data_IF_305830303691
#
_entry.id   IF_305830303691
#
_cell.length_a   1.000
_cell.length_b   1.000
_cell.length_c   1.000
_cell.angle_alpha   90.00
_cell.angle_beta   90.00
_cell.angle_gamma   90.00
#
_symmetry.space_group_name_H-M   'P 1'
#
loop_
_entity.id
_entity.type
_entity.pdbx_description
1 polymer ?
#
# COMPACT_ATOMS: atom_id res chain seq x y z
N UNK A 1 -0.20 2.79 16.50
CA UNK A 1 0.49 1.93 15.70
C UNK A 1 -0.45 1.98 14.34
N UNK A 2 -0.05 2.39 13.29
CA UNK A 2 -0.78 1.91 11.72
C UNK A 2 -0.34 1.39 10.58
N UNK A 3 -0.89 0.21 10.57
CA UNK A 3 0.22 -0.41 9.18
C UNK A 3 -1.21 -0.79 8.05
N UNK A 4 -0.49 -0.01 6.97
CA UNK A 4 -1.19 -0.05 6.02
C UNK A 4 -0.68 -1.26 4.88
N UNK A 5 -1.84 -2.65 4.38
CA UNK A 5 -1.05 -3.06 3.07
C UNK A 5 -1.47 -2.69 2.08
N UNK A 6 -0.71 -2.52 1.13
CA UNK A 6 -0.89 -1.73 -0.15
C UNK A 6 -1.32 -2.61 -1.42
N UNK A 7 -1.80 -2.94 -1.88
CA UNK A 7 -2.14 -3.70 -3.33
C UNK A 7 -1.95 -2.45 -4.35
N UNK A 8 -1.59 -3.43 -5.75
CA UNK A 8 -1.85 -2.94 -6.68
C UNK A 8 -2.79 -3.81 -7.25
N UNK A 9 -4.37 -2.92 -7.54
CA UNK A 9 -5.31 -3.36 -8.44
C UNK A 9 -4.92 -3.72 -9.65
N UNK A 10 -5.63 -4.82 -10.37
CA UNK A 10 -6.13 -5.21 -11.87
C UNK A 10 -6.77 -4.18 -12.29
N UNK A 11 -6.57 -3.50 -13.43
CA UNK A 11 -7.37 -2.87 -14.01
C UNK A 11 -9.02 -2.62 -14.35
N UNK A 12 -9.48 -3.97 -14.74
CA UNK A 12 -10.81 -4.20 -14.90
C UNK A 12 -11.41 -3.77 -13.37
N UNK A 13 -10.96 -4.65 -12.16
CA UNK A 13 -11.54 -4.18 -10.44
C UNK A 13 -11.37 -2.78 -10.20
N UNK A 14 -10.70 -2.33 -10.35
CA UNK A 14 -10.61 -0.65 -9.96
C UNK A 14 -11.10 0.11 -10.31
N UNK A 15 -11.40 -0.47 -11.87
CA UNK A 15 -12.83 0.51 -12.28
C UNK A 15 -14.26 -0.01 -11.97
N UNK A 16 -14.36 -1.38 -11.90
CA UNK A 16 -15.63 -1.71 -11.65
C UNK A 16 -15.81 -1.54 -9.91
N UNK A 17 -14.48 -1.47 -9.35
CA UNK A 17 -15.12 -1.58 -7.50
C UNK A 17 -14.68 -0.21 -6.96
N UNK A 18 -14.30 1.19 -8.21
CA UNK A 18 -14.03 2.39 -7.46
C UNK A 18 -15.54 3.19 -6.73
N UNK A 19 -15.60 3.57 -5.84
CA UNK A 19 -16.65 4.07 -4.76
C UNK A 19 -17.28 2.51 -3.85
N UNK A 20 -16.82 1.68 -4.22
CA UNK A 20 -17.12 -0.35 -3.33
C UNK A 20 -15.82 -0.63 -2.97
N UNK A 21 -14.85 0.35 -2.12
CA UNK A 21 -13.49 -0.05 -2.03
C UNK A 21 -13.31 -1.20 -0.52
N UNK A 22 -14.88 -1.38 0.12
CA UNK A 22 -15.40 -1.58 1.26
C UNK A 22 -15.26 -3.62 0.69
N UNK A 23 -15.46 -3.75 -0.72
CA UNK A 23 -15.78 -5.50 -0.90
C UNK A 23 -14.24 -5.86 -1.02
N UNK A 24 -13.76 -4.89 -1.54
CA UNK A 24 -11.96 -5.53 -1.07
C UNK A 24 -11.40 -5.20 0.31
N UNK A 25 -11.58 -4.33 0.72
CA UNK A 25 -11.46 -4.55 2.34
C UNK A 25 -12.03 -6.07 2.91
N UNK A 26 -13.00 -6.22 2.61
CA UNK A 26 -13.81 -7.96 3.56
C UNK A 26 -12.81 -8.91 2.71
N UNK A 27 -12.69 -8.95 1.40
CA UNK A 27 -11.90 -10.00 0.72
C UNK A 27 -10.52 -10.03 1.34
N UNK A 28 -9.52 -9.13 1.54
CA UNK A 28 -8.53 -9.08 2.57
C UNK A 28 -8.77 -9.37 3.57
N UNK A 29 -9.63 -8.34 4.31
CA UNK A 29 -10.03 -9.17 5.69
C UNK A 29 -10.26 -11.08 6.10
N UNK A 30 -10.88 -11.02 4.84
CA UNK A 30 -11.45 -12.61 5.29
C UNK A 30 -10.20 -13.91 4.58
N UNK A 31 -9.36 -12.81 3.69
CA UNK A 31 -8.31 -13.65 3.42
C UNK A 31 -7.23 -14.04 4.47
N UNK A 32 -6.89 -12.81 4.85
CA UNK A 32 -5.80 -12.56 6.38
C UNK A 32 -6.34 -13.74 7.74
N UNK A 33 -7.91 -14.32 8.03
CA UNK A 33 -7.95 -14.62 9.03
C UNK A 33 -9.02 -16.03 8.62
N UNK A 34 -8.67 -16.63 7.05
CA UNK A 34 -9.15 -17.69 6.63
C UNK A 34 -7.99 -18.81 6.68
N UNK A 35 -8.60 -19.93 7.37
CA UNK A 35 -7.48 -21.14 7.21
C UNK A 35 -7.93 -22.54 6.40
N UNK A 36 -7.48 -23.43 6.68
CA UNK A 36 -7.66 -24.46 4.98
C UNK A 36 -8.21 -24.57 3.94
N UNK A 37 -8.95 -24.92 3.12
CA UNK A 37 -9.63 -24.34 1.94
C UNK A 37 -9.88 -23.40 1.40
N UNK A 38 -10.26 -22.37 2.37
CA UNK A 38 -11.03 -21.36 2.14
C UNK A 38 -9.67 -20.20 2.01
N UNK A 39 -9.09 -20.33 2.49
CA UNK A 39 -7.81 -19.59 2.51
C UNK A 39 -7.17 -19.92 0.87
N UNK A 40 -6.71 -21.02 0.19
CA UNK A 40 -6.30 -21.73 -0.84
C UNK A 40 -7.02 -20.96 -1.79
N UNK A 41 -8.63 -20.68 -2.02
CA UNK A 41 -9.78 -19.88 -2.90
C UNK A 41 -9.71 -18.56 -2.47
N UNK A 42 -9.28 -17.89 -1.27
CA UNK A 42 -8.78 -16.50 -1.30
C UNK A 42 -7.92 -16.14 -1.70
N UNK A 43 -6.84 -16.84 -1.80
CA UNK A 43 -5.35 -16.90 -1.87
C UNK A 43 -5.28 -16.57 -4.36
N UNK A 44 -5.88 -17.44 -4.53
CA UNK A 44 -6.66 -17.55 -5.31
C UNK A 44 -7.20 -16.08 -6.31
N UNK A 45 -8.31 -15.82 -5.41
CA UNK A 45 -9.15 -14.76 -5.75
C UNK A 45 -8.35 -13.38 -5.65
N UNK A 46 -7.09 -13.10 -4.44
CA UNK A 46 -6.43 -12.25 -4.46
C UNK A 46 -5.10 -11.91 -5.04
N UNK A 47 -4.71 -13.07 -5.81
CA UNK A 47 -3.88 -13.15 -6.68
C UNK A 47 -4.02 -12.63 -7.99
N UNK A 48 -5.85 -13.28 -8.16
CA UNK A 48 -6.34 -12.89 -9.33
C UNK A 48 -6.75 -11.44 -9.48
N UNK A 49 -7.05 -10.31 -8.77
CA UNK A 49 -7.46 -9.15 -8.65
C UNK A 49 -5.92 -8.40 -8.19
N UNK A 50 -5.30 -8.76 -7.97
CA UNK A 50 -3.70 -7.89 -8.11
C UNK A 50 -2.84 -8.31 -8.80
N UNK A 51 -2.02 -7.14 -9.47
CA UNK A 51 -0.83 -7.27 -9.81
C UNK A 51 0.48 -6.97 -8.59
N UNK A 52 1.35 -7.99 -9.50
CA UNK A 52 2.58 -7.82 -9.17
C UNK A 52 3.32 -6.44 -8.76
N UNK A 53 3.72 -5.97 -7.90
CA UNK A 53 4.53 -4.64 -7.95
C UNK A 53 5.59 -4.58 -8.15
N UNK A 54 5.69 -3.93 -9.47
CA UNK A 54 7.25 -4.23 -9.90
C UNK A 54 8.85 -3.25 -9.40
N UNK A 55 9.94 -4.18 -8.74
CA UNK A 55 10.40 -3.94 -7.67
C UNK A 55 11.16 -2.24 -8.00
N UNK A 56 11.75 -2.97 -9.44
CA UNK A 56 12.74 -1.68 -9.97
C UNK A 56 12.60 -0.14 -10.11
N UNK A 57 11.10 -0.02 -10.55
CA UNK A 57 10.93 1.33 -11.13
C UNK A 57 9.78 2.09 -9.84
N UNK A 58 9.19 1.19 -8.97
CA UNK A 58 9.00 1.49 -7.09
C UNK A 58 9.85 1.88 -6.52
N UNK A 59 11.27 1.52 -6.73
CA UNK A 59 13.03 1.59 -5.73
C UNK A 59 13.19 2.48 -6.75
N UNK A 60 13.16 2.85 -7.65
CA UNK A 60 13.86 4.22 -8.27
C UNK A 60 13.31 5.46 -7.80
N UNK A 61 11.66 5.41 -7.61
CA UNK A 61 10.67 6.17 -7.24
C UNK A 61 11.03 6.95 -6.09
N UNK A 62 11.20 5.77 -5.07
CA UNK A 62 11.37 6.02 -3.34
C UNK A 62 12.47 6.74 -3.59
N UNK A 63 13.58 6.40 -3.83
CA UNK A 63 15.14 6.78 -3.64
C UNK A 63 15.23 7.64 -4.41
N UNK A 64 14.76 8.00 -5.63
CA UNK A 64 14.63 9.33 -6.02
C UNK A 64 13.80 11.01 -5.23
N UNK A 65 12.72 10.50 -4.69
CA UNK A 65 12.20 11.33 -3.50
C UNK A 65 12.58 11.33 -2.37
N UNK A 66 12.89 10.40 -1.80
CA UNK A 66 13.57 10.31 -0.52
C UNK A 66 15.31 10.64 0.07
N UNK A 67 15.84 10.28 -0.86
CA UNK A 67 17.27 10.37 -0.95
C UNK A 67 17.87 11.96 -0.61
N UNK A 68 16.83 12.79 -1.12
CA UNK A 68 17.63 14.00 -0.59
C UNK A 68 17.52 14.50 1.78
N UNK A 69 16.39 13.16 1.80
CA UNK A 69 15.75 13.40 3.17
C UNK A 69 17.23 12.80 4.12
N UNK A 70 17.49 13.86 4.80
CA UNK A 70 18.49 13.06 6.04
C UNK A 70 17.84 11.79 7.11
N UNK A 71 17.08 11.66 7.16
CA UNK A 71 16.17 10.59 8.04
C UNK A 71 15.76 9.85 6.95
N UNK A 72 16.09 9.22 6.02
CA UNK A 72 16.05 8.38 5.13
C UNK A 72 17.32 7.22 4.87
N UNK A 73 16.63 6.02 5.27
CA UNK A 73 17.65 5.09 5.02
C UNK A 73 17.19 3.56 4.05
N UNK A 74 17.51 2.55 3.69
CA UNK A 74 17.08 1.55 2.93
C UNK A 74 18.04 -0.13 2.71
N UNK A 75 17.35 -0.80 3.36
CA UNK A 75 17.84 -2.11 2.97
C UNK A 75 17.14 -3.24 2.32
N UNK A 76 18.06 -3.34 1.55
CA UNK A 76 16.89 -4.44 0.62
C UNK A 76 15.39 -4.54 0.04
N UNK A 77 14.62 -5.10 0.80
CA UNK A 77 13.51 -4.61 0.70
C UNK A 77 12.71 -4.21 1.47
N UNK A 78 13.19 -2.94 2.50
CA UNK A 78 12.62 -2.39 3.75
C UNK A 78 13.18 -1.30 3.16
N UNK A 79 12.63 0.04 3.45
CA UNK A 79 13.07 1.25 3.56
C UNK A 79 12.41 1.92 4.60
N UNK A 80 12.80 3.27 5.00
CA UNK A 80 12.70 3.68 6.66
C UNK A 80 13.35 4.90 6.39
N UNK A 81 11.98 5.58 6.84
CA UNK A 81 11.85 7.72 7.46
C UNK A 81 11.53 7.55 8.71
N UNK A 82 13.22 8.16 9.06
CA UNK A 82 12.85 8.50 10.42
C UNK A 82 13.97 8.07 11.09
N UNK A 83 14.49 9.62 12.35
CA UNK A 83 15.31 8.78 13.29
C UNK A 83 15.51 8.06 14.21
N UNK A 84 16.09 6.93 14.50
CA UNK A 84 16.24 5.97 15.53
C UNK A 84 15.77 6.75 16.88
N UNK A 85 15.18 7.49 17.07
CA UNK A 85 14.55 7.33 18.68
C UNK A 85 12.92 7.24 17.95
N UNK A 86 12.32 5.55 18.71
CA UNK A 86 11.35 5.24 18.09
C UNK A 86 9.73 6.10 17.98
N UNK A 87 10.13 7.25 18.61
CA UNK A 87 9.16 8.38 18.61
C UNK A 87 8.29 8.45 17.20
N UNK A 88 9.12 8.94 16.46
CA UNK A 88 8.12 9.13 15.21
C UNK A 88 9.05 8.26 13.73
N UNK A 89 8.06 7.88 13.02
CA UNK A 89 9.14 7.17 12.04
C UNK A 89 7.74 6.70 11.01
N UNK A 90 8.22 5.58 10.13
CA UNK A 90 7.64 4.83 9.19
C UNK A 90 8.92 3.77 8.46
N UNK A 91 8.16 2.37 8.16
CA UNK A 91 8.83 2.06 7.20
C UNK A 91 8.16 0.67 6.21
N UNK A 92 8.47 0.84 5.03
CA UNK A 92 7.32 0.52 3.95
C UNK A 92 8.85 -0.68 3.37
N UNK A 93 7.90 -1.99 3.37
CA UNK A 93 8.57 -3.26 3.17
C UNK A 93 7.65 -3.26 1.97
N UNK A 94 9.06 -4.20 1.18
CA UNK A 94 8.19 -4.78 -0.12
C UNK A 94 7.83 -6.51 0.61
N UNK A 95 6.87 -6.75 -0.24
CA UNK A 95 6.14 -8.54 -0.48
C UNK A 95 6.02 -8.15 -1.94
N UNK A 96 6.31 -9.85 -2.81
CA UNK A 96 5.76 -10.32 -4.19
C UNK A 96 4.48 -10.02 -4.69
N UNK A 97 3.37 -9.47 -3.55
CA UNK A 97 2.26 -8.78 -3.89
C UNK A 97 1.55 -7.72 -3.58
N UNK A 98 2.30 -7.38 -2.40
CA UNK A 98 1.93 -6.34 -1.75
C UNK A 98 3.14 -5.38 -1.00
N UNK A 99 2.68 -4.23 -0.88
CA UNK A 99 3.88 -3.31 0.00
C UNK A 99 3.21 -3.16 1.31
N UNK A 100 3.93 -3.25 2.73
CA UNK A 100 3.42 -2.87 4.05
C UNK A 100 4.17 -1.64 4.13
N UNK A 101 3.20 -0.67 4.64
CA UNK A 101 3.68 0.42 5.55
C UNK A 101 3.30 0.25 6.86
N UNK A 102 4.25 0.32 7.98
CA UNK A 102 3.90 0.54 9.00
C UNK A 102 4.07 1.99 9.81
N UNK A 103 3.98 2.54 10.21
CA UNK A 103 3.99 4.00 11.01
C UNK A 103 3.49 4.32 12.35
N UNK A 104 4.89 5.23 13.16
CA UNK A 104 4.31 5.66 13.98
C UNK A 104 4.44 6.70 14.46
N UNK A 105 4.04 7.33 15.78
CA UNK A 105 4.14 8.64 15.70
C UNK A 105 3.15 9.86 14.75
N UNK A 106 3.68 10.79 14.53
CA UNK A 106 3.26 11.70 13.77
C UNK A 106 2.79 11.03 12.07
N UNK A 107 1.96 11.64 11.25
CA UNK A 107 1.66 11.17 10.30
C UNK A 107 2.32 11.57 9.00
N UNK A 108 3.58 12.85 9.14
CA UNK A 108 4.18 13.32 8.38
C UNK A 108 5.11 12.12 7.75
N UNK A 109 5.63 10.99 8.57
CA UNK A 109 6.04 9.92 7.85
C UNK A 109 5.59 9.10 6.82
N UNK A 110 4.40 8.79 7.12
CA UNK A 110 3.43 7.19 6.44
C UNK A 110 2.93 8.84 5.36
N UNK A 111 2.86 9.94 5.17
CA UNK A 111 2.44 10.92 4.25
C UNK A 111 3.22 10.81 3.32
N UNK A 112 4.92 11.03 3.81
CA UNK A 112 6.21 10.88 2.78
C UNK A 112 5.87 9.79 1.60
N UNK A 113 5.50 8.38 2.33
CA UNK A 113 5.73 7.34 1.56
C UNK A 113 4.65 7.46 0.63
N UNK A 114 3.08 8.14 0.85
CA UNK A 114 2.27 8.13 0.26
C UNK A 114 2.51 8.56 -1.24
N UNK A 115 2.82 9.99 -0.84
CA UNK A 115 3.15 10.81 -1.17
C UNK A 115 4.11 10.67 -2.57
N UNK A 116 4.94 9.57 -2.28
CA UNK A 116 5.59 8.85 -3.76
C UNK A 116 4.76 7.80 -4.03
N UNK A 117 4.22 7.10 -3.72
CA UNK A 117 3.21 6.44 -3.57
C UNK A 117 2.14 6.76 -5.01
N UNK A 118 1.72 7.59 -4.64
CA UNK A 118 0.64 8.62 -5.47
C UNK A 118 1.26 8.61 -6.84
N UNK A 119 2.40 8.95 -7.21
CA UNK A 119 3.16 9.23 -8.17
C UNK A 119 2.82 8.01 -9.01
N UNK A 120 2.89 6.82 -8.48
CA UNK A 120 3.13 4.88 -9.21
C UNK A 120 2.19 5.04 -10.24
N UNK A 121 0.72 5.00 -9.77
CA UNK A 121 -0.56 4.86 -10.63
C UNK A 121 -1.82 5.09 -9.45
N UNK A 122 -2.67 5.23 -9.95
CA UNK A 122 -4.12 5.13 -9.68
C UNK A 122 -4.65 4.11 -8.44
N UNK A 123 -4.16 2.96 -9.13
CA UNK A 123 -4.21 1.95 -8.42
C UNK A 123 -3.97 1.20 -7.20
N UNK A 124 -3.51 2.10 -6.72
CA UNK A 124 -3.15 1.14 -5.10
C UNK A 124 -3.88 1.54 -4.45
N UNK A 125 -4.62 0.72 -3.55
CA UNK A 125 -5.03 0.26 -2.88
C UNK A 125 -4.38 0.04 -1.12
N UNK A 126 -4.67 1.35 -0.39
CA UNK A 126 -4.03 0.61 0.80
C UNK A 126 -5.32 0.62 1.85
N UNK A 127 -4.90 -0.72 2.53
CA UNK A 127 -6.22 -1.02 3.72
C UNK A 127 -5.50 -1.68 4.74
N UNK A 128 -5.99 -0.72 6.08
CA UNK A 128 -5.85 -1.13 7.26
C UNK A 128 -6.29 -1.81 8.17
N UNK A 129 -6.23 -2.94 7.86
CA UNK A 129 -7.44 -4.48 8.84
C UNK A 129 -7.28 -4.24 9.53
N UNK A 130 -6.74 -3.86 10.95
CA UNK A 130 -6.68 -2.78 12.70
C UNK A 130 -8.02 -2.01 12.90
N UNK A 131 -7.21 -1.14 12.44
CA UNK A 131 -8.93 0.54 12.20
C UNK A 131 -9.42 0.34 11.20
N UNK A 132 -9.66 -0.80 10.63
CA UNK A 132 -10.58 -0.70 9.65
C UNK A 132 -10.93 0.16 8.02
N UNK A 133 -9.55 0.99 7.86
CA UNK A 133 -9.16 2.09 7.26
C UNK A 133 -8.36 1.36 6.05
N UNK A 134 -9.71 1.65 5.01
CA UNK A 134 -9.25 1.58 3.13
C UNK A 134 -9.49 2.87 2.66
N UNK A 135 -8.61 3.23 1.41
CA UNK A 135 -8.80 3.53 -0.04
C UNK A 135 -7.73 4.05 -1.08
N UNK A 136 -8.15 4.59 -1.80
CA UNK A 136 -7.40 4.62 -2.93
C UNK A 136 -6.20 5.49 -2.46
N UNK A 137 -4.64 5.09 -2.81
CA UNK A 137 -3.92 5.88 -2.83
C UNK A 137 -3.85 6.76 -3.17
N UNK A 138 -4.19 7.00 -4.44
CA UNK A 138 -4.79 8.19 -5.67
C UNK A 138 -6.18 7.81 -6.32
N UNK A 139 -6.96 9.21 -6.41
CA UNK A 139 -8.32 8.88 -6.33
C UNK A 139 -7.98 8.23 -8.52
N UNK A 140 -8.81 7.16 -8.64
CA UNK A 140 -8.85 6.82 -10.21
C UNK A 140 -9.28 8.02 -10.79
N UNK A 141 -10.51 8.80 -10.41
CA UNK A 141 -11.27 9.97 -11.24
C UNK A 141 -10.50 11.29 -10.61
N UNK A 142 -10.25 11.98 -11.59
CA UNK A 142 -10.34 13.44 -12.00
C UNK A 142 -11.55 13.61 -12.66
N UNK A 143 -12.81 14.16 -11.85
CA UNK A 143 -13.53 14.45 -12.50
C UNK A 143 -13.74 15.57 -13.00
N UNK A 144 -13.26 15.87 -14.33
CA UNK A 144 -13.82 17.21 -15.18
C UNK A 144 -15.06 17.33 -15.06
N UNK A 145 -15.24 18.25 -14.10
CA UNK A 145 -16.34 18.89 -14.78
C UNK A 145 -16.41 19.34 -15.43
N UNK A 146 -17.58 19.78 -16.47
CA UNK A 146 -17.99 20.47 -17.43
C UNK A 146 -18.01 22.35 -17.16
#
# INVERSE_FOLDING_TARGET
MRSYQIYFIEDEFAGHYYGREKMFYQLFHEHQNSIGELKTILDLQVNYITKSIPFLPFHRLLVNHLQKRKDFSFEGCSYQVGFTTKVNGAELLWHERSLQLCAWGSYDSEFAFFEVLRQFDGRLLAVDLENQRFGWVKPIKERKYV
#
